data_IF_511048141979
#
_entry.id   IF_511048141979
#
_cell.length_a   1.000
_cell.length_b   1.000
_cell.length_c   1.000
_cell.angle_alpha   90.00
_cell.angle_beta   90.00
_cell.angle_gamma   90.00
#
_symmetry.space_group_name_H-M   'P 1'
#
loop_
_entity.id
_entity.type
_entity.pdbx_description
1 polymer ?
#
# COMPACT_ATOMS: atom_id res chain seq x y z
N UNK A 1 -15.02 2.97 19.57
CA UNK A 1 -15.17 2.19 18.59
C UNK A 1 -14.72 3.55 17.14
N UNK A 2 -16.00 4.66 17.38
CA UNK A 2 -15.74 5.87 16.13
C UNK A 2 -14.35 6.50 15.88
N UNK A 3 -13.39 6.36 17.04
CA UNK A 3 -12.17 7.16 16.97
C UNK A 3 -11.10 5.99 16.42
N UNK A 4 -11.32 4.62 16.98
CA UNK A 4 -10.51 3.79 15.98
C UNK A 4 -10.59 3.73 14.59
N UNK A 5 -12.00 3.66 14.64
CA UNK A 5 -12.18 3.42 13.07
C UNK A 5 -12.03 4.58 12.13
N UNK A 6 -11.93 5.98 12.34
CA UNK A 6 -10.85 6.78 11.60
C UNK A 6 -9.68 6.54 11.86
N UNK A 7 -9.03 6.46 12.64
CA UNK A 7 -7.58 6.21 12.87
C UNK A 7 -6.89 5.44 11.76
N UNK A 8 -8.06 4.11 11.63
CA UNK A 8 -7.78 2.90 10.84
C UNK A 8 -8.15 2.95 9.28
N UNK A 9 -8.69 4.71 8.73
CA UNK A 9 -8.69 5.11 7.14
C UNK A 9 -9.84 4.00 7.23
N UNK A 10 -10.99 3.90 7.52
CA UNK A 10 -12.76 3.77 7.94
C UNK A 10 -12.16 2.09 7.29
N UNK A 11 -11.51 0.84 7.97
CA UNK A 11 -11.53 -0.16 7.62
C UNK A 11 -12.61 -0.99 7.88
N UNK A 12 -13.62 -1.88 6.96
CA UNK A 12 -14.37 -2.66 6.83
C UNK A 12 -14.42 -3.12 8.50
N UNK A 13 -15.18 -4.06 8.56
CA UNK A 13 -15.59 -4.95 10.21
C UNK A 13 -14.80 -5.90 10.44
N UNK A 14 -14.34 -6.67 9.12
CA UNK A 14 -13.34 -7.80 8.84
C UNK A 14 -11.73 -7.36 9.30
N UNK A 15 -11.78 -6.52 9.08
CA UNK A 15 -10.20 -5.73 9.37
C UNK A 15 -10.40 -4.86 10.77
N UNK A 16 -11.40 -4.26 10.99
CA UNK A 16 -11.24 -3.80 12.53
C UNK A 16 -11.21 -5.00 13.52
N UNK A 17 -11.84 -6.03 13.30
CA UNK A 17 -11.82 -7.08 13.98
C UNK A 17 -10.12 -7.53 14.48
N UNK A 18 -9.50 -7.55 13.47
CA UNK A 18 -8.06 -8.00 13.46
C UNK A 18 -7.28 -7.29 14.24
N UNK A 19 -7.85 -6.02 13.93
CA UNK A 19 -6.78 -4.85 14.16
C UNK A 19 -7.17 -4.62 15.62
N UNK A 20 -8.46 -4.62 16.81
CA UNK A 20 -8.77 -3.76 17.35
C UNK A 20 -8.22 -4.34 18.85
N UNK A 21 -7.58 -5.73 19.01
CA UNK A 21 -7.17 -6.49 19.88
C UNK A 21 -5.25 -5.45 20.33
N UNK A 22 -4.69 -4.78 19.40
CA UNK A 22 -3.75 -3.86 19.78
C UNK A 22 -4.23 -2.29 19.50
N UNK A 23 -5.11 -1.90 18.66
CA UNK A 23 -5.36 -0.77 18.62
C UNK A 23 -5.94 -0.05 19.84
N UNK A 24 -6.78 -0.96 20.62
CA UNK A 24 -7.75 -0.44 21.98
C UNK A 24 -6.87 -0.23 22.73
N UNK A 25 -5.81 -1.17 23.54
CA UNK A 25 -4.59 -0.59 24.14
C UNK A 25 -3.87 1.24 24.23
N UNK A 26 -3.69 0.90 22.64
CA UNK A 26 -3.08 1.68 21.68
C UNK A 26 -3.84 3.81 22.09
N UNK A 27 -5.25 3.36 21.73
CA UNK A 27 -6.51 4.66 21.94
C UNK A 27 -5.89 4.94 23.26
N UNK A 28 -6.65 3.62 24.38
CA UNK A 28 -6.41 4.02 25.82
C UNK A 28 -4.88 4.64 26.40
N UNK A 29 -3.80 4.72 25.89
CA UNK A 29 -3.01 4.97 25.95
C UNK A 29 -2.62 6.30 25.88
N UNK A 30 -3.35 7.00 23.94
CA UNK A 30 -3.33 8.11 23.65
C UNK A 30 -4.00 8.72 23.72
N UNK A 31 -5.14 8.49 24.20
CA UNK A 31 -6.44 9.72 24.27
C UNK A 31 -7.31 9.52 25.99
N UNK A 32 -7.94 8.32 26.10
CA UNK A 32 -8.35 7.86 27.64
C UNK A 32 -9.08 6.69 27.53
N UNK A 33 -9.01 6.12 28.77
CA UNK A 33 -9.68 4.93 29.47
C UNK A 33 -10.95 4.27 28.84
N UNK A 34 -11.28 3.16 28.14
CA UNK A 34 -12.64 3.24 27.86
C UNK A 34 -13.14 2.26 28.82
N UNK A 35 -14.30 2.57 29.18
CA UNK A 35 -14.59 1.45 30.47
C UNK A 35 -14.78 -0.23 29.93
N UNK A 36 -14.72 -0.65 30.93
CA UNK A 36 -14.02 -2.02 30.58
C UNK A 36 -14.96 -3.20 30.29
N UNK A 37 -16.68 -2.91 30.31
CA UNK A 37 -17.47 -3.58 29.49
C UNK A 37 -17.63 -3.25 27.79
N UNK A 38 -17.37 -1.91 27.50
CA UNK A 38 -17.15 -1.37 26.15
C UNK A 38 -16.19 -1.93 25.59
N UNK A 39 -15.04 -2.07 25.92
CA UNK A 39 -13.73 -3.20 25.61
C UNK A 39 -14.24 -4.35 25.42
N UNK A 40 -14.52 -4.87 26.47
CA UNK A 40 -15.20 -6.79 26.08
C UNK A 40 -15.50 -6.81 24.62
N UNK A 41 -17.01 -6.15 25.06
CA UNK A 41 -18.04 -6.33 23.94
C UNK A 41 -17.06 -6.07 22.28
N UNK A 42 -16.73 -4.90 22.38
CA UNK A 42 -15.81 -4.65 20.68
C UNK A 42 -14.81 -5.67 20.58
N UNK A 43 -14.23 -6.36 21.74
CA UNK A 43 -13.40 -7.89 21.41
C UNK A 43 -13.74 -8.85 20.65
N UNK A 44 -14.84 -9.08 21.58
CA UNK A 44 -16.15 -10.14 21.28
C UNK A 44 -17.32 -9.76 20.26
N UNK A 45 -16.94 -8.96 19.31
CA UNK A 45 -17.76 -8.09 18.28
C UNK A 45 -17.35 -8.55 17.07
N UNK A 46 -18.59 -9.52 16.58
CA UNK A 46 -18.06 -10.17 14.70
C UNK A 46 -17.79 -8.79 14.11
N UNK A 47 -17.44 -9.15 13.00
CA UNK A 47 -17.20 -8.17 11.40
C UNK A 47 -18.27 -7.34 11.32
N UNK A 48 -19.32 -8.10 11.14
CA UNK A 48 -20.54 -7.93 10.69
C UNK A 48 -21.06 -6.96 11.83
N UNK A 49 -21.23 -7.31 12.75
CA UNK A 49 -21.57 -6.42 14.18
C UNK A 49 -20.76 -5.12 13.93
N UNK A 50 -20.10 -4.75 13.91
CA UNK A 50 -18.62 -3.41 13.93
C UNK A 50 -19.51 -2.77 12.59
N UNK A 51 -19.56 -3.59 11.16
CA UNK A 51 -19.95 -2.91 10.02
C UNK A 51 -21.41 -2.29 10.33
N UNK A 52 -22.30 -3.23 10.92
CA UNK A 52 -23.73 -2.48 11.25
C UNK A 52 -23.98 -1.51 11.75
N UNK A 53 -22.83 -1.36 13.18
CA UNK A 53 -22.97 -0.13 14.03
C UNK A 53 -21.81 1.53 13.30
N UNK A 54 -21.41 1.11 12.42
CA UNK A 54 -21.05 2.24 11.78
C UNK A 54 -21.47 2.47 10.43
N UNK A 55 -22.37 1.88 10.03
CA UNK A 55 -23.00 1.77 8.56
C UNK A 55 -23.55 3.37 8.23
N UNK A 56 -24.09 4.05 9.79
CA UNK A 56 -24.84 5.29 9.77
C UNK A 56 -23.78 6.57 9.91
N UNK A 57 -22.39 6.33 9.94
CA UNK A 57 -21.31 7.00 9.86
C UNK A 57 -20.86 7.25 8.10
N UNK A 58 -21.18 5.73 7.60
CA UNK A 58 -20.11 5.88 6.41
C UNK A 58 -20.72 7.36 5.07
N UNK A 59 -20.09 8.07 5.00
CA UNK A 59 -20.41 9.14 3.81
C UNK A 59 -20.38 8.63 2.57
N UNK A 60 -20.73 9.37 1.24
CA UNK A 60 -20.61 8.72 -0.02
C UNK A 60 -19.29 9.31 -0.66
N UNK A 61 -18.67 8.81 -1.15
CA UNK A 61 -17.21 9.36 -1.40
C UNK A 61 -17.01 9.00 -3.32
N UNK A 62 -16.96 10.16 -3.64
CA UNK A 62 -16.65 10.14 -5.63
C UNK A 62 -15.59 10.70 -5.88
N UNK A 63 -14.58 9.78 -6.66
CA UNK A 63 -13.81 10.08 -7.27
C UNK A 63 -13.35 9.14 -8.31
N UNK A 64 -12.59 9.58 -9.61
CA UNK A 64 -12.36 9.36 -10.70
C UNK A 64 -11.03 9.48 -11.34
N UNK A 65 -10.31 8.31 -11.90
CA UNK A 65 -8.75 8.20 -12.51
C UNK A 65 -8.92 8.56 -13.64
N UNK A 66 -8.29 9.35 -14.22
CA UNK A 66 -8.18 9.93 -15.69
C UNK A 66 -6.77 9.56 -16.35
N UNK A 67 -6.07 8.14 -16.10
CA UNK A 67 -4.70 8.06 -16.81
C UNK A 67 -5.11 6.96 -17.60
N UNK A 68 -4.26 6.81 -18.51
CA UNK A 68 -4.26 5.50 -20.01
C UNK A 68 -2.78 4.38 -19.81
N UNK A 69 -2.98 2.95 -20.03
CA UNK A 69 -1.56 2.41 -20.29
C UNK A 69 -0.33 2.77 -21.51
N UNK A 70 0.64 2.87 -21.29
CA UNK A 70 1.49 2.98 -22.37
C UNK A 70 1.65 1.45 -23.27
N UNK A 71 2.05 1.50 -24.26
CA UNK A 71 2.68 0.94 -25.40
C UNK A 71 3.79 0.28 -25.64
N UNK A 72 5.18 0.66 -25.23
CA UNK A 72 6.24 0.48 -25.53
C UNK A 72 6.99 -0.91 -24.69
N UNK A 73 7.92 -1.56 -25.70
CA UNK A 73 8.60 -2.75 -25.06
C UNK A 73 7.63 -4.06 -24.68
N UNK A 74 6.66 -4.17 -24.96
CA UNK A 74 5.45 -5.47 -24.56
C UNK A 74 6.09 -6.42 -24.93
N UNK A 75 7.04 -6.61 -26.24
CA UNK A 75 7.69 -8.31 -26.49
C UNK A 75 8.29 -8.56 -26.14
N UNK A 76 9.18 -8.10 -25.59
CA UNK A 76 10.77 -8.64 -24.36
C UNK A 76 10.54 -9.09 -23.32
N UNK A 77 9.47 -8.68 -22.42
CA UNK A 77 9.06 -8.54 -20.91
C UNK A 77 8.24 -9.81 -21.06
N UNK A 78 8.47 -11.03 -20.68
CA UNK A 78 7.52 -12.02 -19.97
C UNK A 78 6.27 -11.80 -19.63
N UNK A 79 5.55 -12.36 -19.88
CA UNK A 79 3.50 -12.29 -18.79
C UNK A 79 3.89 -13.39 -17.61
N UNK A 80 3.25 -12.80 -16.66
CA UNK A 80 3.15 -13.22 -15.03
C UNK A 80 2.63 -14.34 -15.86
N UNK A 81 3.20 -15.56 -15.16
CA UNK A 81 3.25 -17.13 -15.42
C UNK A 81 3.62 -17.79 -13.94
N UNK A 82 3.71 -19.36 -14.68
CA UNK A 82 4.60 -20.04 -12.91
C UNK A 82 5.98 -19.79 -12.57
N UNK A 83 6.36 -18.57 -13.38
CA UNK A 83 7.32 -18.37 -12.48
C UNK A 83 7.17 -17.64 -11.18
N UNK A 84 6.25 -17.21 -10.81
CA UNK A 84 5.67 -16.44 -9.46
C UNK A 84 5.61 -17.50 -8.11
N UNK A 85 6.85 -17.77 -7.48
CA UNK A 85 6.44 -18.64 -6.32
C UNK A 85 5.63 -17.87 -4.78
N UNK A 86 3.98 -17.96 -5.62
CA UNK A 86 3.14 -17.06 -4.93
C UNK A 86 3.07 -17.24 -3.20
N UNK A 87 4.27 -17.88 -2.70
CA UNK A 87 4.28 -18.28 -1.31
C UNK A 87 5.47 -17.28 -0.85
N UNK A 88 6.40 -16.96 -1.65
CA UNK A 88 7.67 -16.13 -1.13
C UNK A 88 7.42 -14.61 -1.29
N UNK A 89 8.23 -14.14 -0.17
CA UNK A 89 7.86 -12.85 0.23
C UNK A 89 9.57 -12.35 -0.86
N UNK A 90 9.11 -11.06 -1.45
CA UNK A 90 10.54 -10.57 -2.40
C UNK A 90 9.86 -9.97 -3.91
N UNK A 91 8.71 -10.77 -4.17
CA UNK A 91 7.51 -10.43 -5.36
C UNK A 91 6.78 -9.42 -5.46
N UNK A 92 7.42 -7.98 -5.91
CA UNK A 92 6.60 -7.17 -5.81
C UNK A 92 5.96 -6.73 -6.87
N UNK A 93 4.27 -6.49 -7.04
CA UNK A 93 3.21 -5.71 -7.80
C UNK A 93 3.55 -4.11 -7.80
N UNK A 94 4.40 -3.99 -9.10
CA UNK A 94 4.39 -2.13 -8.86
C UNK A 94 3.47 -1.27 -9.91
N UNK A 95 2.81 -0.14 -9.71
CA UNK A 95 2.20 0.74 -9.87
C UNK A 95 2.78 2.17 -10.35
N UNK A 96 2.31 3.18 -10.80
CA UNK A 96 2.17 4.39 -10.99
C UNK A 96 0.73 5.26 -10.61
N UNK A 97 0.84 6.60 -9.88
CA UNK A 97 -0.28 7.06 -9.75
C UNK A 97 -0.19 8.26 -9.46
N UNK A 98 -0.86 8.73 -10.75
CA UNK A 98 -0.61 10.48 -10.80
C UNK A 98 -1.38 11.59 -10.02
N UNK A 99 -0.82 12.43 -9.68
CA UNK A 99 -1.22 13.35 -8.54
C UNK A 99 -1.78 14.89 -9.22
N UNK A 100 -2.40 14.63 -10.65
CA UNK A 100 -2.92 15.15 -11.63
C UNK A 100 -3.87 15.93 -11.10
N UNK A 101 -4.94 15.95 -10.47
CA UNK A 101 -6.16 16.59 -10.40
C UNK A 101 -7.21 16.21 -11.69
N UNK A 102 -7.59 17.24 -12.01
CA UNK A 102 -8.41 17.25 -13.26
C UNK A 102 -7.46 17.31 -14.50
N UNK A 103 -6.42 17.54 -14.55
CA UNK A 103 -5.33 17.82 -15.75
C UNK A 103 -4.56 16.93 -16.28
N UNK A 104 -4.05 16.26 -17.04
CA UNK A 104 -2.74 15.40 -17.32
C UNK A 104 -1.89 16.85 -17.79
N UNK A 105 -2.39 17.86 -18.42
CA UNK A 105 -1.23 18.30 -18.23
C UNK A 105 -0.31 19.26 -17.75
N UNK A 106 1.09 19.50 -18.10
CA UNK A 106 2.35 20.00 -17.45
C UNK A 106 2.67 18.85 -16.66
N UNK A 107 3.65 19.25 -15.63
CA UNK A 107 4.48 18.16 -14.90
C UNK A 107 3.75 18.34 -13.72
N UNK A 108 3.62 17.18 -12.62
CA UNK A 108 2.96 17.10 -11.28
C UNK A 108 4.23 15.77 -10.80
N UNK A 109 3.66 15.79 -9.16
CA UNK A 109 3.97 14.74 -9.03
C UNK A 109 3.69 12.98 -9.20
N UNK A 110 3.99 12.29 -9.34
CA UNK A 110 3.67 11.10 -9.71
C UNK A 110 4.20 9.76 -8.32
N UNK A 111 3.39 9.39 -7.75
CA UNK A 111 3.36 8.20 -6.85
C UNK A 111 3.68 6.72 -7.37
N UNK A 112 4.95 6.24 -7.36
CA UNK A 112 5.45 4.74 -7.37
C UNK A 112 4.72 3.81 -6.06
N UNK A 113 3.67 3.27 -6.33
CA UNK A 113 3.11 1.88 -5.25
C UNK A 113 3.86 0.75 -5.28
N UNK A 114 4.07 0.03 -4.43
CA UNK A 114 5.03 -1.28 -4.63
C UNK A 114 4.43 -2.31 -3.56
N UNK A 115 3.62 -2.91 -4.09
CA UNK A 115 3.02 -4.30 -2.47
C UNK A 115 4.35 -5.58 -2.89
N UNK A 116 4.68 -6.28 -1.87
CA UNK A 116 4.55 -7.56 -2.15
C UNK A 116 3.52 -8.80 -2.05
N UNK A 117 4.10 -9.41 -3.22
CA UNK A 117 2.45 -10.44 -3.32
C UNK A 117 1.99 -11.08 -2.07
N UNK A 118 3.02 -11.88 -1.62
CA UNK A 118 3.56 -12.78 -0.34
C UNK A 118 2.87 -12.08 1.46
N UNK A 119 3.24 -11.04 1.57
CA UNK A 119 2.93 -10.04 2.96
C UNK A 119 2.52 -9.36 2.65
N UNK A 120 2.09 -8.72 1.39
CA UNK A 120 1.47 -7.19 1.64
C UNK A 120 2.22 -6.10 1.99
N UNK A 121 3.62 -6.17 2.17
CA UNK A 121 4.29 -5.27 2.46
C UNK A 121 4.09 -4.29 1.45
N UNK A 122 4.24 -3.19 1.70
CA UNK A 122 3.76 -1.80 1.33
C UNK A 122 5.00 -0.66 0.92
N UNK A 123 5.55 -0.38 0.01
CA UNK A 123 6.39 0.77 -0.27
C UNK A 123 6.05 1.88 -1.23
N UNK A 124 5.69 2.91 -1.23
CA UNK A 124 5.48 4.08 -1.92
C UNK A 124 7.00 4.91 -1.70
N UNK A 125 6.47 5.56 -3.10
CA UNK A 125 7.70 6.70 -3.38
C UNK A 125 7.08 8.08 -4.13
N UNK A 126 7.15 9.00 -3.83
CA UNK A 126 7.06 10.51 -4.62
C UNK A 126 8.32 10.66 -5.67
N UNK A 127 7.77 10.89 -6.67
CA UNK A 127 8.68 11.10 -7.71
C UNK A 127 8.31 12.28 -8.78
N UNK A 128 9.07 13.29 -9.18
CA UNK A 128 8.34 14.62 -10.02
C UNK A 128 8.26 14.10 -11.72
N UNK A 129 7.30 14.39 -11.96
CA UNK A 129 7.34 13.84 -13.48
C UNK A 129 7.38 12.21 -13.40
N UNK A 130 6.94 11.47 -15.08
CA UNK A 130 7.06 9.98 -15.18
C UNK A 130 8.20 9.72 -15.78
N UNK A 131 9.05 9.96 -15.31
CA UNK A 131 10.73 9.89 -15.64
C UNK A 131 11.16 8.49 -15.74
N UNK A 132 11.63 8.05 -16.73
CA UNK A 132 12.55 6.65 -16.59
C UNK A 132 13.43 6.32 -15.21
N UNK A 133 14.36 7.80 -15.23
CA UNK A 133 15.57 8.21 -14.03
C UNK A 133 14.85 7.87 -12.87
N UNK A 134 13.72 8.77 -12.70
CA UNK A 134 12.61 9.14 -10.95
C UNK A 134 12.28 7.80 -10.75
N UNK A 135 11.63 7.03 -11.66
CA UNK A 135 11.33 5.35 -11.79
C UNK A 135 12.13 4.64 -11.30
N UNK A 136 13.37 4.39 -11.67
CA UNK A 136 14.86 3.63 -11.32
C UNK A 136 14.91 4.27 -9.84
N UNK A 137 15.58 5.65 -9.41
CA UNK A 137 15.79 5.74 -8.30
C UNK A 137 14.71 5.63 -6.88
N UNK A 138 13.42 5.94 -7.47
CA UNK A 138 12.59 5.25 -6.66
C UNK A 138 12.04 3.67 -6.44
N UNK A 139 12.16 3.16 -7.49
CA UNK A 139 12.67 1.58 -6.98
C UNK A 139 13.44 0.83 -6.25
N UNK A 140 15.07 1.64 -6.52
CA UNK A 140 16.05 1.45 -5.80
C UNK A 140 15.72 2.01 -4.45
N UNK A 141 14.86 2.45 -3.77
CA UNK A 141 15.10 3.09 -2.81
C UNK A 141 13.86 2.46 -1.80
N UNK A 142 13.10 1.83 -2.92
CA UNK A 142 12.19 0.58 -1.97
C UNK A 142 12.57 -0.50 -1.86
N UNK A 143 13.34 -1.00 -2.99
CA UNK A 143 14.11 -1.94 -2.41
C UNK A 143 15.35 -2.11 -1.07
N UNK A 144 15.90 -0.92 -1.06
CA UNK A 144 16.34 -0.93 0.20
C UNK A 144 15.82 -0.37 1.17
N UNK A 145 14.51 -0.52 1.07
CA UNK A 145 13.40 -0.72 2.09
C UNK A 145 13.07 -1.61 2.72
N UNK A 146 13.34 -2.66 1.93
CA UNK A 146 12.75 -4.09 1.93
C UNK A 146 12.54 -4.48 3.35
N UNK A 147 11.99 -5.44 3.67
CA UNK A 147 12.60 -6.61 4.94
C UNK A 147 12.83 -7.93 4.55
N UNK A 148 12.83 -8.18 2.78
CA UNK A 148 13.47 -9.19 2.31
C UNK A 148 13.79 -8.55 0.92
N UNK A 149 14.73 -9.94 0.34
CA UNK A 149 15.17 -9.75 -1.01
C UNK A 149 14.05 -9.59 -1.90
N UNK A 150 14.21 -8.64 -3.01
CA UNK A 150 13.83 -8.41 -4.45
C UNK A 150 14.16 -9.52 -5.07
N UNK A 151 13.12 -10.40 -5.58
CA UNK A 151 12.86 -11.83 -6.27
C UNK A 151 12.44 -11.51 -7.49
N UNK A 152 11.73 -10.56 -7.87
CA UNK A 152 10.92 -10.44 -8.93
C UNK A 152 9.86 -8.85 -9.22
N UNK A 153 10.14 -8.08 -9.93
CA UNK A 153 8.89 -7.32 -10.10
C UNK A 153 7.75 -7.47 -11.06
N UNK A 154 6.61 -7.21 -10.97
CA UNK A 154 5.28 -7.58 -11.84
C UNK A 154 4.80 -5.99 -12.01
N UNK A 155 4.76 -5.68 -13.37
CA UNK A 155 4.24 -3.89 -13.37
C UNK A 155 2.84 -3.74 -14.88
N UNK A 156 1.99 -3.57 -14.45
CA UNK A 156 1.47 -3.10 -15.97
C UNK A 156 2.46 -2.97 -16.97
N UNK A 157 2.02 -2.88 -18.37
CA UNK A 157 2.65 -2.14 -19.61
C UNK A 157 2.71 -0.70 -19.55
N UNK A 158 3.28 -0.20 -18.49
CA UNK A 158 3.10 1.13 -18.69
C UNK A 158 4.94 1.84 -18.99
N UNK A 159 5.52 2.46 -19.89
CA UNK A 159 6.56 2.56 -20.16
C UNK A 159 7.77 3.13 -19.51
N UNK A 160 6.77 3.51 -18.57
CA UNK A 160 7.85 4.17 -16.99
C UNK A 160 8.91 2.46 -16.28
N UNK A 161 8.30 1.44 -16.32
CA UNK A 161 8.75 0.30 -16.07
C UNK A 161 9.25 -0.22 -17.00
N UNK A 162 8.25 -0.49 -18.08
CA UNK A 162 9.37 -1.35 -19.45
C UNK A 162 9.97 -0.72 -20.07
N UNK A 163 11.32 -0.17 -19.40
CA UNK A 163 12.48 0.39 -20.06
C UNK A 163 14.10 -0.52 -20.28
N UNK A 164 14.60 0.26 -20.70
CA UNK A 164 16.25 -0.36 -20.92
C UNK A 164 16.87 0.24 -19.11
N UNK A 165 16.54 0.78 -18.23
CA UNK A 165 17.46 1.26 -17.74
C UNK A 165 16.71 0.37 -16.24
N UNK A 166 15.29 -0.17 -15.69
CA UNK A 166 14.84 -0.86 -15.36
C UNK A 166 15.66 -2.35 -15.28
N UNK A 167 15.42 -2.91 -16.66
CA UNK A 167 15.70 -4.04 -17.21
C UNK A 167 17.27 -4.48 -16.98
N UNK A 168 17.88 -3.08 -17.21
CA UNK A 168 19.36 -3.40 -17.22
C UNK A 168 19.96 -3.37 -15.53
N UNK A 169 19.11 -2.43 -14.57
CA UNK A 169 19.79 -2.86 -13.31
C UNK A 169 19.29 -4.06 -12.75
N UNK A 170 17.58 -4.41 -13.16
CA UNK A 170 17.51 -6.09 -12.60
C UNK A 170 18.49 -7.06 -12.83
N UNK A 171 18.70 -7.31 -14.40
CA UNK A 171 19.78 -7.98 -14.61
C UNK A 171 21.44 -7.96 -14.60
N UNK A 172 21.66 -6.96 -14.26
CA UNK A 172 23.08 -6.52 -13.94
C UNK A 172 23.47 -6.77 -11.95
N UNK A 173 22.80 -7.59 -11.70
CA UNK A 173 23.14 -8.29 -10.45
C UNK A 173 23.77 -9.51 -10.28
N UNK A 174 24.09 -9.96 -8.68
CA UNK A 174 24.97 -11.48 -8.80
C UNK A 174 23.74 -12.50 -8.77
N UNK A 175 22.51 -12.04 -8.18
CA UNK A 175 21.23 -12.73 -8.70
C UNK A 175 20.76 -11.65 -9.04
N UNK A 176 20.08 -12.14 -10.66
CA UNK A 176 19.45 -11.57 -11.72
C UNK A 176 17.57 -11.49 -10.79
N UNK A 177 17.19 -10.41 -11.03
CA UNK A 177 15.61 -9.86 -10.43
C UNK A 177 14.67 -10.37 -11.92
N UNK A 178 13.86 -11.48 -11.83
CA UNK A 178 12.99 -11.28 -12.66
C UNK A 178 12.12 -10.01 -12.94
N UNK A 179 11.67 -9.42 -14.02
CA UNK A 179 10.35 -8.86 -14.46
C UNK A 179 9.56 -9.42 -15.46
N UNK A 180 8.49 -9.62 -14.42
CA UNK A 180 7.45 -9.65 -15.12
C UNK A 180 5.91 -8.53 -15.92
N UNK A 181 5.03 -8.88 -16.37
CA UNK A 181 3.89 -7.97 -16.80
C UNK A 181 2.90 -8.36 -16.71
N UNK A 182 1.49 -8.21 -16.48
CA UNK A 182 0.36 -8.06 -16.12
C UNK A 182 -0.57 -8.92 -17.84
N UNK A 183 -0.82 -9.31 -18.15
CA UNK A 183 -1.43 -9.76 -19.13
C UNK A 183 -2.43 -9.00 -19.76
N UNK A 184 -2.58 -8.80 -20.87
CA UNK A 184 -3.23 -8.07 -21.36
C UNK A 184 -4.53 -8.10 -21.50
N UNK A 185 -5.70 -7.03 -21.41
CA UNK A 185 -7.31 -7.03 -20.69
C UNK A 185 -7.77 -7.96 -19.92
N UNK A 186 -6.55 -8.31 -18.99
CA UNK A 186 -6.87 -9.47 -18.04
C UNK A 186 -6.91 -8.66 -16.74
N UNK A 187 -8.04 -7.61 -16.83
CA UNK A 187 -8.18 -6.59 -15.29
C UNK A 187 -8.17 -7.64 -13.86
N UNK A 188 -8.19 -9.01 -13.95
CA UNK A 188 -8.19 -9.78 -12.89
C UNK A 188 -6.81 -9.87 -12.53
N UNK A 189 -5.30 -9.88 -13.43
CA UNK A 189 -4.37 -9.57 -12.59
C UNK A 189 -3.61 -8.56 -11.83
N UNK A 190 -4.63 -7.14 -12.13
CA UNK A 190 -3.78 -6.22 -11.79
C UNK A 190 -5.08 -5.85 -10.59
N UNK A 191 -6.39 -6.33 -10.28
CA UNK A 191 -7.33 -5.84 -9.48
C UNK A 191 -6.69 -5.73 -7.98
N UNK A 192 -5.83 -6.38 -7.59
CA UNK A 192 -4.91 -6.34 -6.65
C UNK A 192 -4.12 -5.02 -6.16
N UNK A 193 -3.45 -4.62 -7.14
CA UNK A 193 -2.70 -3.23 -7.68
C UNK A 193 -3.81 -1.76 -7.32
N UNK A 194 -5.17 -1.99 -8.18
CA UNK A 194 -5.96 -0.96 -8.90
C UNK A 194 -6.67 -0.69 -7.28
N UNK A 195 -7.46 -1.72 -6.42
CA UNK A 195 -7.61 -1.48 -4.97
C UNK A 195 -7.00 -1.32 -4.31
N UNK A 196 -5.06 -1.61 -4.39
CA UNK A 196 -4.37 -0.22 -3.50
C UNK A 196 -4.24 0.76 -3.66
N UNK A 197 -3.84 1.17 -4.99
CA UNK A 197 -3.35 2.67 -4.91
C UNK A 197 -4.32 3.50 -4.55
N UNK A 198 -5.99 3.15 -4.79
CA UNK A 198 -6.89 4.11 -3.41
C UNK A 198 -6.07 3.84 -2.40
N UNK A 199 -6.05 2.68 -1.78
CA UNK A 199 -5.45 2.68 -0.17
C UNK A 199 -4.42 3.50 0.52
N UNK A 200 -3.50 3.16 -0.43
CA UNK A 200 -2.26 3.88 -0.19
C UNK A 200 -1.73 5.21 -1.12
N UNK A 201 -2.06 5.73 -1.91
CA UNK A 201 -2.16 6.78 -2.34
C UNK A 201 -3.26 7.91 -2.43
N UNK A 202 -4.14 7.05 -2.83
CA UNK A 202 -5.67 8.21 -3.09
C UNK A 202 -6.47 8.61 -1.51
N UNK A 203 -6.39 7.76 -0.80
CA UNK A 203 -6.62 7.73 0.76
C UNK A 203 -5.62 8.88 1.38
N UNK A 204 -4.40 8.64 1.22
CA UNK A 204 -3.69 9.31 1.63
C UNK A 204 -3.65 11.16 1.15
N UNK A 205 -3.16 10.91 0.10
CA UNK A 205 -3.32 12.35 -0.65
C UNK A 205 -4.16 12.91 -1.57
N UNK A 206 -5.13 12.25 -1.73
CA UNK A 206 -6.41 12.66 -2.48
C UNK A 206 -6.29 12.41 -3.51
N UNK A 207 -7.32 13.44 -4.24
CA UNK A 207 -7.58 13.53 -6.02
C UNK A 207 -6.96 14.91 -6.72
N UNK A 208 -6.15 15.72 -5.35
CA UNK A 208 -5.80 17.39 -5.95
C UNK A 208 -4.22 17.22 -7.05
N UNK A 209 -4.37 18.30 -7.71
CA UNK A 209 -3.42 18.14 -8.56
C UNK A 209 -2.18 18.37 -7.10
N UNK A 210 -0.67 18.42 -7.55
CA UNK A 210 0.17 18.53 -6.95
C UNK A 210 1.67 18.85 -8.05
N UNK A 211 1.66 19.70 -8.40
CA UNK A 211 2.96 20.45 -9.50
C UNK A 211 3.69 21.26 -8.94
N UNK A 212 3.90 21.13 -7.63
CA UNK A 212 5.15 21.73 -7.52
C UNK A 212 6.34 20.78 -6.98
N UNK A 213 7.48 20.56 -7.53
CA UNK A 213 8.62 19.28 -7.38
C UNK A 213 9.15 19.99 -5.67
N UNK A 214 8.97 20.91 -5.25
CA UNK A 214 9.17 20.53 -3.42
C UNK A 214 8.39 20.08 -2.89
N UNK A 215 7.48 19.15 -3.29
CA UNK A 215 6.73 18.31 -2.33
C UNK A 215 7.45 16.97 -2.32
N UNK A 216 7.71 17.04 -3.53
CA UNK A 216 8.41 15.10 -3.33
C UNK A 216 9.35 14.63 -2.41
N UNK A 217 10.01 15.70 -1.50
CA UNK A 217 10.66 14.77 -0.73
C UNK A 217 9.97 14.72 0.70
N UNK A 218 9.16 16.03 1.24
CA UNK A 218 8.21 15.94 2.35
C UNK A 218 7.23 14.26 2.16
N UNK A 219 6.92 14.45 0.65
CA UNK A 219 6.00 13.38 0.88
C UNK A 219 6.93 12.09 1.01
N UNK A 220 7.64 11.79 0.42
CA UNK A 220 8.41 11.05 0.38
C UNK A 220 9.06 10.61 2.10
N UNK A 221 9.37 11.50 3.14
CA UNK A 221 9.43 11.76 3.99
C UNK A 221 8.25 11.05 4.65
N UNK A 222 6.99 11.33 4.36
CA UNK A 222 5.43 10.71 4.82
C UNK A 222 5.91 9.79 4.74
N UNK A 223 5.69 9.35 3.69
CA UNK A 223 5.53 7.57 3.05
C UNK A 223 6.47 6.34 3.28
N UNK A 224 8.32 7.24 3.54
CA UNK A 224 8.77 6.42 4.69
C UNK A 224 8.58 6.37 6.17
N UNK A 225 7.99 7.03 6.44
CA UNK A 225 8.03 7.41 7.87
C UNK A 225 6.90 6.68 8.23
N UNK A 226 5.69 7.36 8.89
CA UNK A 226 4.82 7.80 10.11
C UNK A 226 3.69 6.90 8.76
N UNK A 227 3.23 7.10 7.68
CA UNK A 227 2.76 6.65 6.76
C UNK A 227 2.87 4.85 6.27
N UNK A 228 4.41 4.89 5.73
CA UNK A 228 4.70 3.61 5.80
C UNK A 228 4.71 2.53 6.76
N UNK A 229 4.82 3.22 8.44
CA UNK A 229 5.05 2.08 9.81
C UNK A 229 3.62 2.10 10.01
N UNK A 230 2.75 3.08 9.77
CA UNK A 230 1.38 2.70 10.01
C UNK A 230 0.56 2.05 9.11
N UNK A 231 0.67 1.67 7.94
CA UNK A 231 0.63 0.88 6.81
C UNK A 231 1.34 -0.75 7.58
N UNK A 232 2.22 -0.90 7.22
CA UNK A 232 3.29 -2.09 7.38
C UNK A 232 2.68 -2.64 8.98
N UNK A 233 2.76 -2.26 10.00
CA UNK A 233 2.55 -2.15 11.46
C UNK A 233 1.49 -2.38 12.01
N UNK A 234 0.54 -1.64 11.04
CA UNK A 234 -0.89 -1.57 12.25
C UNK A 234 -2.04 -1.33 11.43
N UNK A 235 -1.93 -1.31 9.95
CA UNK A 235 -3.08 -1.58 9.41
C UNK A 235 -3.41 -3.29 8.65
N UNK A 236 -4.37 -3.55 9.03
CA UNK A 236 -4.36 -5.16 8.12
C UNK A 236 -4.90 -5.64 7.20
N UNK A 237 -4.60 -6.33 6.24
CA UNK A 237 -5.40 -6.28 4.94
C UNK A 237 -6.25 -7.81 4.92
N UNK A 238 -7.09 -7.71 3.86
CA UNK A 238 -7.52 -9.13 3.28
C UNK A 238 -6.82 -9.74 1.76
N UNK A 239 -6.22 -10.89 2.38
CA UNK A 239 -5.67 -11.66 0.97
C UNK A 239 -6.19 -12.46 0.67
N UNK A 240 -6.88 -12.33 -1.04
CA UNK A 240 -7.52 -13.47 -1.30
C UNK A 240 -6.68 -14.91 -1.82
N UNK A 241 -7.41 -15.56 -1.16
CA UNK A 241 -7.33 -16.78 -0.88
C UNK A 241 -7.54 -17.88 -2.61
N UNK A 242 -8.30 -18.07 -2.46
CA UNK A 242 -8.92 -18.80 -3.51
C UNK A 242 -10.57 -18.35 -4.05
N UNK A 243 -11.08 -18.61 -5.93
CA UNK A 243 -11.79 -18.01 -6.24
C UNK A 243 -12.68 -19.43 -6.32
N UNK A 244 -13.98 -19.83 -5.84
CA UNK A 244 -15.08 -19.97 -6.21
C UNK A 244 -16.12 -20.09 -7.14
N UNK A 245 -16.19 -20.98 -7.98
CA UNK A 245 -17.26 -20.93 -9.39
C UNK A 245 -18.03 -21.72 -8.99
N UNK A 246 -19.67 -20.79 -8.46
CA UNK A 246 -20.18 -21.77 -8.49
C UNK A 246 -21.72 -21.24 -8.78
N UNK A 247 -22.43 -22.05 -9.66
CA UNK A 247 -23.95 -21.49 -10.55
C UNK A 247 -23.19 -20.59 -11.81
N UNK A 248 -22.42 -20.21 -12.51
CA UNK A 248 -22.15 -19.11 -13.07
C UNK A 248 -21.57 -17.95 -12.38
N UNK A 249 -21.59 -17.70 -11.09
CA UNK A 249 -21.04 -16.97 -10.25
C UNK A 249 -19.46 -17.21 -9.71
N UNK A 250 -18.57 -16.09 -9.67
CA UNK A 250 -17.21 -15.91 -9.06
C UNK A 250 -17.77 -16.15 -7.44
N UNK A 251 -16.83 -16.45 -6.73
CA UNK A 251 -17.28 -15.84 -5.35
C UNK A 251 -16.00 -16.22 -4.92
N UNK A 252 -15.37 -14.54 -3.92
CA UNK A 252 -13.74 -14.61 -4.03
C UNK A 252 -13.84 -15.18 -2.60
N UNK A 253 -13.22 -15.98 -2.08
CA UNK A 253 -12.61 -16.35 -0.73
C UNK A 253 -11.35 -15.41 -0.37
N UNK A 254 -11.57 -15.11 0.76
CA UNK A 254 -10.22 -14.45 1.53
C UNK A 254 -9.76 -14.69 2.94
N UNK A 255 -8.65 -14.66 3.36
CA UNK A 255 -7.93 -15.37 4.37
C UNK A 255 -8.23 -14.47 5.85
N UNK A 256 -8.04 -14.80 6.77
CA UNK A 256 -7.70 -13.86 7.78
C UNK A 256 -7.32 -13.06 7.25
N UNK A 257 -7.68 -11.15 8.12
CA UNK A 257 -7.22 -10.30 8.15
C UNK A 257 -5.94 -10.62 8.79
N UNK A 258 -4.85 -9.80 8.51
CA UNK A 258 -3.51 -9.54 8.90
C UNK A 258 -2.58 -8.37 8.68
N UNK A 259 -2.20 -7.53 9.58
CA UNK A 259 -1.06 -6.89 8.79
C UNK A 259 0.23 -7.16 8.21
N UNK A 260 0.87 -6.45 7.00
CA UNK A 260 2.19 -6.96 6.46
C UNK A 260 2.82 -7.49 7.15
N UNK A 261 3.34 -7.04 8.34
CA UNK A 261 4.28 -7.40 9.43
C UNK A 261 4.05 -8.65 10.35
N UNK A 262 2.83 -8.92 10.30
CA UNK A 262 2.19 -10.31 10.72
C UNK A 262 2.45 -11.38 9.67
N UNK A 263 2.66 -11.18 8.68
CA UNK A 263 3.03 -11.78 7.33
C UNK A 263 4.33 -12.28 7.17
N UNK A 264 5.08 -11.01 7.04
CA UNK A 264 6.64 -10.85 6.89
C UNK A 264 7.19 -11.87 8.40
N UNK A 265 7.06 -11.29 9.31
CA UNK A 265 7.34 -12.70 10.35
C UNK A 265 7.07 -14.00 10.31
N UNK A 266 5.92 -14.16 9.28
CA UNK A 266 5.93 -15.75 9.53
C UNK A 266 6.50 -16.10 7.82
N UNK A 267 6.85 -15.38 7.49
CA UNK A 267 7.80 -15.75 5.97
C UNK A 267 9.22 -16.48 6.90
N UNK A 268 9.48 -18.12 5.67
CA UNK A 268 10.46 -18.23 5.82
C UNK A 268 11.70 -17.27 5.53
N UNK A 269 11.76 -16.57 4.43
CA UNK A 269 12.43 -16.19 3.53
C UNK A 269 12.94 -14.36 3.82
N UNK A 270 12.65 -14.20 5.39
CA UNK A 270 12.82 -13.54 6.14
C UNK A 270 13.95 -13.96 7.13
N UNK A 271 14.77 -12.96 7.43
CA UNK A 271 15.85 -13.84 8.79
C UNK A 271 15.27 -13.69 10.40
N UNK A 272 16.14 -14.23 11.04
CA UNK A 272 15.51 -14.05 12.49
C UNK A 272 16.09 -12.49 12.92
N UNK A 273 17.18 -11.90 12.34
CA UNK A 273 17.42 -10.67 12.57
C UNK A 273 16.51 -9.73 12.39
N UNK A 274 16.14 -9.70 11.11
CA UNK A 274 14.90 -9.07 10.80
C UNK A 274 14.14 -9.03 11.16
N UNK A 275 13.19 -9.86 11.37
CA UNK A 275 12.13 -10.12 12.15
C UNK A 275 12.14 -9.20 13.52
N UNK A 276 13.82 -9.58 14.62
CA UNK A 276 13.80 -8.94 15.70
C UNK A 276 13.88 -7.34 15.58
N UNK A 277 14.17 -7.07 14.47
CA UNK A 277 14.77 -5.66 14.39
C UNK A 277 13.21 -4.79 14.15
N UNK A 278 12.19 -5.49 12.92
CA UNK A 278 10.75 -5.58 12.96
C UNK A 278 10.00 -5.17 14.05
N UNK A 279 10.53 -6.45 15.34
CA UNK A 279 9.60 -6.38 16.60
C UNK A 279 9.96 -5.39 17.27
N UNK A 280 11.54 -4.97 17.40
CA UNK A 280 11.89 -3.67 18.21
C UNK A 280 11.28 -2.13 18.00
N UNK A 281 11.25 -2.30 16.55
CA UNK A 281 10.83 -0.96 16.31
C UNK A 281 9.11 -0.80 16.21
N UNK A 282 8.12 -2.00 15.85
CA UNK A 282 6.80 -2.08 16.47
C UNK A 282 6.84 -1.56 18.07
N UNK A 283 7.87 -2.00 18.90
CA UNK A 283 7.49 -2.08 19.83
C UNK A 283 7.66 -0.54 20.50
N UNK A 284 8.10 0.23 19.72
CA UNK A 284 8.54 1.97 20.05
C UNK A 284 7.13 2.65 19.41
N UNK A 285 6.25 2.42 18.25
CA UNK A 285 5.47 3.26 17.76
C UNK A 285 3.99 2.73 18.62
N UNK A 286 3.29 3.76 18.36
CA UNK A 286 1.91 3.81 18.84
C UNK A 286 1.19 4.20 17.60
N UNK A 287 0.33 3.80 16.60
CA UNK A 287 -0.67 3.85 15.71
C UNK A 287 -1.59 5.54 15.87
N UNK A 288 -1.94 5.76 17.06
CA UNK A 288 -2.58 7.07 16.82
C UNK A 288 -1.67 8.34 17.17
N UNK A 289 -0.28 8.04 17.45
CA UNK A 289 0.48 9.10 17.34
C UNK A 289 0.78 8.66 15.92
N UNK A 290 1.22 7.96 15.26
CA UNK A 290 1.54 7.95 13.66
C UNK A 290 0.62 8.76 13.06
N UNK A 291 -0.71 8.20 13.30
CA UNK A 291 -1.97 9.08 12.35
C UNK A 291 -1.42 10.09 12.58
N UNK A 292 -1.60 10.99 14.20
CA UNK A 292 -1.39 12.49 13.95
C UNK A 292 -0.26 12.97 13.53
N UNK A 293 1.07 12.21 13.39
CA UNK A 293 2.14 12.38 12.63
C UNK A 293 1.79 12.66 11.23
N UNK A 294 0.82 11.57 10.51
CA UNK A 294 0.81 11.72 9.16
C UNK A 294 -0.08 12.97 8.94
N UNK A 295 -1.38 12.72 10.02
CA UNK A 295 -2.16 14.42 9.64
C UNK A 295 -1.56 15.56 9.58
N UNK A 296 -0.28 15.67 10.73
CA UNK A 296 0.20 17.10 10.51
C UNK A 296 1.23 16.96 9.44
N UNK A 297 2.10 16.28 8.44
CA UNK A 297 2.57 16.51 7.31
C UNK A 297 1.62 16.37 6.22
N UNK A 298 0.40 15.52 5.92
CA UNK A 298 -0.19 16.35 5.44
C UNK A 298 -0.61 17.65 4.95
N UNK A 299 -1.26 18.18 6.31
CA UNK A 299 -1.39 19.78 6.59
C UNK A 299 -0.57 20.02 5.92
N UNK A 300 0.75 20.38 6.38
CA UNK A 300 2.17 20.80 5.86
C UNK A 300 2.58 20.87 3.97
N UNK A 301 2.13 19.32 3.61
CA UNK A 301 1.93 19.49 2.30
C UNK A 301 1.34 20.05 1.51
N UNK A 302 -0.32 20.21 2.20
CA UNK A 302 -1.32 21.27 1.74
C UNK A 302 -0.85 22.44 1.58
N UNK A 303 -0.45 23.10 2.88
CA UNK A 303 0.20 24.31 2.62
C UNK A 303 1.03 24.63 1.64
N UNK A 304 2.25 24.07 1.37
CA UNK A 304 3.31 24.31 0.49
C UNK A 304 2.09 24.10 -0.98
N UNK A 305 1.61 23.28 -1.39
CA UNK A 305 0.71 23.49 -2.51
C UNK A 305 0.16 24.45 -2.36
N UNK A 306 -0.65 25.19 -1.81
CA UNK A 306 -1.36 26.45 -1.85
C UNK A 306 -0.54 27.48 -2.06
N UNK A 307 0.62 27.54 -1.33
CA UNK A 307 1.43 28.47 -1.98
C UNK A 307 2.20 29.23 -3.41
N UNK A 308 1.65 28.19 -4.18
CA UNK A 308 1.77 28.50 -5.73
C UNK A 308 0.84 29.38 -6.33
N UNK A 309 0.04 29.59 -6.30
CA UNK A 309 -1.27 29.88 -6.85
C UNK A 309 -1.58 30.89 -5.59
#
# INVERSE_FOLDING_TARGET
LRPIWRATDYACGRRLVAMLPEWIPAYEQHEKRMPGEVREKLLLASGRTLDRLLEPLRGQGTGRSLTRPGTLLRQQIPIRGSLWEEGKAGWLEVDTVALCGGSVAGEFVWMVDGVDYATTWVEVRAMWGRGQVGTLAALQDMEASLPFSLLGLDSDNGGEFLNHHVLKWLQKRPQPVFMTRSRPYKKDDNAHVEQKNWTHVRQCFGYERHDNPELVEPMNALVKGAYGQLLNYFHASLKLDHKEHKAGKVRRIYGAAQTPLARVLASAEVTEATKQRLLQDKARLNPFALKQAVTRSLKAISAMRRHRH
#
